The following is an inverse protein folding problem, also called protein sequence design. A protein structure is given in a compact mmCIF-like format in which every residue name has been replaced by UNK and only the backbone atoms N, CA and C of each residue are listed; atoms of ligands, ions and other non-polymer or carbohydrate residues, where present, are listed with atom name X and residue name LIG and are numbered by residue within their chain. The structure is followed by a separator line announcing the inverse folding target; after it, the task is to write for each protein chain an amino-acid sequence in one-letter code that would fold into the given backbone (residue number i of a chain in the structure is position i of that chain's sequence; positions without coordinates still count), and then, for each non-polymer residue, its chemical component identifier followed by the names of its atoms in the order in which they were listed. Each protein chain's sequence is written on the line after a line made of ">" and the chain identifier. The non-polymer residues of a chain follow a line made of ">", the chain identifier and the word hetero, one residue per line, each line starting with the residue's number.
data_IF_259232350620
#
_entry.id   IF_259232350620
#
_cell.length_a   1.000
_cell.length_b   1.000
_cell.length_c   1.000
_cell.angle_alpha   90.00
_cell.angle_beta   90.00
_cell.angle_gamma   90.00
#
_symmetry.space_group_name_H-M   'P 1'
#
loop_
_entity.id
_entity.type
_entity.pdbx_description
1 polymer ?
#
# COMPACT_ATOMS: atom_id res chain seq x y z
N UNK A 1 7.04 16.31 -13.83
CA UNK A 1 8.62 15.98 -13.73
C UNK A 1 8.39 16.30 -11.86
N UNK A 2 7.50 15.38 -11.09
CA UNK A 2 7.30 15.12 -9.60
C UNK A 2 6.65 13.56 -9.53
N UNK A 3 7.26 13.16 -9.94
CA UNK A 3 6.45 11.68 -9.25
C UNK A 3 7.30 10.49 -9.20
N UNK A 4 8.50 10.88 -8.75
CA UNK A 4 10.00 10.06 -8.50
C UNK A 4 9.77 9.74 -6.75
N UNK A 5 9.13 10.97 -5.47
CA UNK A 5 9.04 10.99 -4.61
C UNK A 5 8.62 10.07 -3.34
N UNK A 6 7.76 9.60 -3.94
CA UNK A 6 6.34 8.32 -3.51
C UNK A 6 6.85 6.99 -3.69
N UNK A 7 7.54 6.82 -4.05
CA UNK A 7 8.47 5.14 -4.00
C UNK A 7 8.95 5.01 -2.93
N UNK A 8 8.24 3.76 -2.27
CA UNK A 8 9.03 2.70 -1.18
C UNK A 8 8.99 1.37 -1.88
N UNK A 9 10.65 1.00 -2.14
CA UNK A 9 11.02 0.31 -2.18
C UNK A 9 11.11 -0.97 -1.29
N UNK A 10 10.40 -2.22 -0.85
CA UNK A 10 10.79 -3.10 0.20
C UNK A 10 11.37 -4.68 -0.60
N UNK A 11 12.62 -4.70 0.01
CA UNK A 11 12.90 -6.32 0.00
C UNK A 11 11.99 -7.45 0.66
N UNK A 12 11.20 -7.95 -0.04
CA UNK A 12 10.69 -8.92 0.99
C UNK A 12 11.53 -10.25 1.67
N UNK A 13 11.50 -10.32 2.20
CA UNK A 13 12.88 -11.10 2.88
C UNK A 13 11.75 -12.18 4.09
N UNK A 14 10.89 -12.17 4.07
CA UNK A 14 9.97 -12.72 5.06
C UNK A 14 8.58 -12.11 5.33
N UNK A 15 7.54 -12.54 6.62
CA UNK A 15 6.39 -11.96 6.61
C UNK A 15 6.51 -10.69 6.93
N UNK A 16 5.46 -9.47 6.67
CA UNK A 16 5.40 -7.94 7.29
C UNK A 16 4.06 -7.55 6.66
N UNK A 17 3.86 -6.38 7.26
CA UNK A 17 2.88 -6.22 6.96
C UNK A 17 2.80 -4.18 6.57
N UNK A 18 1.84 -4.09 5.79
CA UNK A 18 2.05 -3.10 4.95
C UNK A 18 0.55 -2.68 5.28
N UNK A 19 0.31 -0.88 5.94
CA UNK A 19 -0.74 -0.32 5.86
C UNK A 19 -0.93 1.10 5.65
N UNK A 20 -2.13 1.55 5.66
CA UNK A 20 -1.72 3.24 5.19
C UNK A 20 -1.35 4.22 6.05
N UNK A 21 -0.59 5.46 5.72
CA UNK A 21 -0.22 6.15 6.85
C UNK A 21 -1.42 6.35 7.97
N UNK A 22 -1.11 5.88 9.22
CA UNK A 22 -1.78 7.22 9.96
C UNK A 22 -2.69 5.78 10.79
N UNK A 23 -2.56 4.52 9.79
CA UNK A 23 -3.06 3.32 10.34
C UNK A 23 -3.13 2.63 11.97
N UNK A 24 -4.71 2.60 12.54
CA UNK A 24 -6.29 2.59 12.63
C UNK A 24 -7.12 3.54 11.83
N UNK A 25 -6.41 4.93 12.18
CA UNK A 25 -6.91 5.93 11.68
C UNK A 25 -7.71 6.46 10.55
N UNK A 26 -8.22 6.87 9.86
CA UNK A 26 -8.08 7.18 8.51
C UNK A 26 -7.12 7.45 7.55
N UNK A 27 -6.78 7.42 6.73
CA UNK A 27 -5.26 7.70 5.77
C UNK A 27 -5.83 9.19 5.41
N UNK A 28 -4.81 10.14 5.72
CA UNK A 28 -4.71 11.59 5.49
C UNK A 28 -5.33 12.08 3.65
N UNK A 29 -6.05 13.02 3.45
CA UNK A 29 -6.70 13.29 1.37
C UNK A 29 -5.36 13.43 1.73
N UNK A 30 -5.25 13.79 -0.35
CA UNK A 30 -4.17 14.06 -0.79
C UNK A 30 -2.57 12.92 -0.68
N UNK A 31 -3.03 11.87 -0.11
CA UNK A 31 -2.06 11.11 -0.07
C UNK A 31 -1.86 10.03 -0.86
N UNK A 32 -0.41 10.37 -1.91
CA UNK A 32 0.17 9.27 -2.71
C UNK A 32 0.91 8.62 -2.23
N UNK A 33 0.92 6.97 -2.36
CA UNK A 33 2.30 6.63 -1.85
C UNK A 33 2.20 5.46 -2.70
N UNK A 34 3.58 4.82 -3.22
CA UNK A 34 3.84 3.69 -3.68
C UNK A 34 4.36 2.78 -3.42
N UNK A 35 3.81 1.49 -2.90
CA UNK A 35 5.10 0.30 -2.45
C UNK A 35 5.46 -0.86 -3.43
N UNK A 36 6.81 -0.69 -3.76
CA UNK A 36 7.48 -1.59 -5.04
C UNK A 36 8.29 -2.89 -3.96
N UNK A 37 7.86 -3.89 -4.07
CA UNK A 37 7.85 -5.19 -3.48
C UNK A 37 8.92 -5.98 -4.53
N UNK A 38 9.93 -6.30 -3.93
CA UNK A 38 10.51 -7.34 -4.79
C UNK A 38 10.98 -8.29 -3.61
N UNK A 39 11.00 -9.41 -4.25
CA UNK A 39 11.69 -11.19 -3.89
C UNK A 39 12.86 -10.93 -3.82
N UNK A 40 13.08 -11.65 -2.74
CA UNK A 40 14.61 -11.60 -2.71
C UNK A 40 15.48 -12.40 -3.39
N UNK A 41 14.42 -13.58 -4.24
CA UNK A 41 15.10 -14.43 -5.45
C UNK A 41 13.96 -14.68 -6.07
N UNK A 42 14.10 -14.45 -7.13
CA UNK A 42 13.35 -15.17 -8.36
C UNK A 42 12.68 -16.39 -8.26
N UNK A 43 13.05 -17.53 -7.78
CA UNK A 43 12.01 -18.25 -7.44
C UNK A 43 11.17 -17.83 -6.34
N UNK A 44 11.11 -16.86 -5.47
CA UNK A 44 10.25 -16.58 -4.22
C UNK A 44 9.00 -15.88 -5.24
N UNK A 45 7.93 -16.02 -4.23
CA UNK A 45 6.93 -15.27 -4.44
C UNK A 45 6.07 -14.30 -3.53
N UNK A 46 5.30 -13.35 -3.32
CA UNK A 46 5.12 -12.12 -2.48
C UNK A 46 3.55 -12.88 -2.36
N UNK A 47 3.13 -12.70 -1.30
CA UNK A 47 1.72 -13.30 -1.21
C UNK A 47 1.38 -12.01 -0.73
N UNK A 48 -0.38 -11.40 -0.73
CA UNK A 48 -0.79 -10.51 -0.27
C UNK A 48 -1.84 -10.62 0.49
N UNK A 49 -2.24 -10.64 1.66
CA UNK A 49 -3.79 -10.51 2.56
C UNK A 49 -3.90 -9.11 2.85
N UNK A 50 -5.10 -9.25 2.30
CA UNK A 50 -6.01 -8.22 3.15
C UNK A 50 -6.62 -8.34 4.26
N UNK A 51 -6.28 -7.28 5.38
CA UNK A 51 -7.13 -7.44 6.55
C UNK A 51 -8.58 -7.48 6.46
N UNK A 52 -9.73 -8.22 7.02
CA UNK A 52 -11.07 -7.90 7.04
C UNK A 52 -11.68 -6.82 6.97
N UNK A 53 -10.89 -5.68 7.92
CA UNK A 53 -11.13 -4.03 7.88
C UNK A 53 -10.68 -2.84 7.28
N UNK A 54 -10.21 -3.93 5.54
CA UNK A 54 -9.78 -3.18 4.80
C UNK A 54 -10.99 -2.10 4.28
N UNK A 55 -11.21 -0.87 4.57
CA UNK A 55 -12.04 0.24 3.75
C UNK A 55 -11.24 1.41 2.99
N UNK A 56 -12.05 1.68 2.12
CA UNK A 56 -11.46 2.85 1.76
C UNK A 56 -12.91 3.91 1.65
N UNK A 57 -12.36 5.30 1.25
CA UNK A 57 -13.46 5.87 1.17
C UNK A 57 -14.74 5.74 -0.08
N UNK A 58 -16.19 5.92 0.77
CA UNK A 58 -17.56 5.50 -0.15
C UNK A 58 -17.03 6.33 -1.49
N UNK A 59 -17.92 6.60 -2.28
CA UNK A 59 -17.80 7.58 -3.59
C UNK A 59 -18.56 9.05 -2.96
N UNK A 60 -17.81 9.61 -3.58
CA UNK A 60 -18.44 11.13 -2.97
C UNK A 60 -18.92 11.63 -3.86
N UNK A 61 -20.46 11.84 -2.94
CA UNK A 61 -21.64 12.19 -3.42
C UNK A 61 -22.50 11.06 -4.67
N UNK A 62 -21.89 9.95 -4.91
CA UNK A 62 -22.57 9.06 -5.64
C UNK A 62 -22.04 9.09 -6.90
N UNK A 63 -21.19 10.04 -7.29
CA UNK A 63 -20.49 10.59 -8.62
C UNK A 63 -19.33 9.40 -8.46
N UNK A 64 -19.58 8.31 -9.52
CA UNK A 64 -18.37 7.44 -10.45
C UNK A 64 -17.90 8.04 -11.38
#
# INVERSE_FOLDING_TARGET
>A
VHESQHDKVLSVTGDGIIQSPDFPNTYPRNTVIVWRLVAVTESSKIQLTFDPRFGLEDAEDGIC
#
